data_IF_021506616923
#
_entry.id   IF_021506616923
#
_cell.length_a   1.000
_cell.length_b   1.000
_cell.length_c   1.000
_cell.angle_alpha   90.00
_cell.angle_beta   90.00
_cell.angle_gamma   90.00
#
_symmetry.space_group_name_H-M   'P 1'
#
loop_
_entity.id
_entity.type
_entity.pdbx_description
1 polymer ?
#
# COMPACT_ATOMS: atom_id res chain seq x y z
N UNK A 1 15.84 36.42 55.45
CA UNK A 1 14.08 36.67 55.01
C UNK A 1 13.69 37.30 53.92
N UNK A 2 13.07 37.12 53.23
CA UNK A 2 11.71 37.37 52.59
C UNK A 2 11.69 36.51 50.88
N UNK A 3 10.55 35.62 50.99
CA UNK A 3 10.15 35.05 49.91
C UNK A 3 9.28 35.95 49.26
N UNK A 4 9.27 35.89 48.05
CA UNK A 4 7.83 36.20 47.10
C UNK A 4 7.92 35.41 45.87
N UNK A 5 6.84 34.26 45.49
CA UNK A 5 6.27 33.89 44.29
C UNK A 5 6.40 34.29 43.34
N UNK A 6 6.77 33.26 42.47
CA UNK A 6 5.69 32.33 41.79
C UNK A 6 4.42 33.20 40.88
N UNK A 7 4.93 33.36 39.57
CA UNK A 7 4.29 33.23 38.22
C UNK A 7 5.03 32.26 37.22
N UNK A 8 4.18 31.21 37.22
CA UNK A 8 4.30 29.88 36.41
C UNK A 8 3.79 30.71 34.85
N UNK A 9 4.68 30.54 33.58
CA UNK A 9 3.83 30.93 32.81
C UNK A 9 3.56 29.33 31.88
N UNK A 10 2.72 29.11 32.29
CA UNK A 10 2.55 27.87 31.15
C UNK A 10 2.26 27.97 29.90
N UNK A 11 3.22 27.99 28.89
CA UNK A 11 3.23 28.47 27.46
C UNK A 11 2.72 26.76 26.98
N UNK A 12 1.25 26.08 27.35
CA UNK A 12 0.36 25.57 26.51
C UNK A 12 0.74 25.73 25.30
N UNK A 13 1.34 24.85 24.25
CA UNK A 13 1.64 24.54 23.17
C UNK A 13 0.32 23.72 23.46
N UNK A 14 -0.98 23.63 22.80
CA UNK A 14 -1.81 22.80 22.51
C UNK A 14 -1.49 23.47 21.30
N UNK A 15 -0.25 21.52 20.33
CA UNK A 15 -0.62 21.45 19.05
C UNK A 15 -2.08 20.50 18.93
N UNK A 16 -3.01 21.82 18.25
CA UNK A 16 -4.17 21.47 17.83
C UNK A 16 -3.40 21.19 16.38
N UNK A 17 -3.53 19.19 16.55
CA UNK A 17 -3.26 18.51 15.18
C UNK A 17 -4.17 19.17 14.54
N UNK A 18 -3.72 19.80 13.23
CA UNK A 18 -4.09 19.08 11.88
C UNK A 18 -4.71 18.10 11.35
N UNK A 19 -5.22 17.64 12.19
CA UNK A 19 -5.73 16.04 10.94
C UNK A 19 -5.82 16.69 9.82
N UNK A 20 -5.17 16.32 8.62
CA UNK A 20 -4.59 16.63 7.70
C UNK A 20 -5.35 15.42 7.45
N UNK A 21 -7.15 15.31 7.22
CA UNK A 21 -7.56 14.34 6.34
C UNK A 21 -7.08 13.86 5.34
N UNK A 22 -6.14 13.03 4.69
CA UNK A 22 -5.68 12.87 3.23
C UNK A 22 -6.67 12.55 2.63
N UNK A 23 -7.67 13.37 2.13
CA UNK A 23 -8.88 13.29 0.90
C UNK A 23 -7.83 12.52 -0.04
N UNK A 24 -8.08 11.24 -0.23
CA UNK A 24 -7.62 10.40 -1.01
C UNK A 24 -7.69 10.82 -2.80
N UNK A 25 -7.30 10.75 -3.35
CA UNK A 25 -7.87 11.59 -4.72
C UNK A 25 -8.89 10.19 -5.32
N UNK A 26 -9.74 10.66 -5.32
CA UNK A 26 -11.43 10.10 -5.61
C UNK A 26 -10.87 10.17 -7.41
N UNK A 27 -10.02 8.83 -7.78
CA UNK A 27 -9.80 9.01 -9.47
C UNK A 27 -12.03 8.46 -9.53
N UNK A 28 -12.03 9.32 -10.18
CA UNK A 28 -13.48 9.25 -11.17
C UNK A 28 -13.56 7.81 -12.10
N UNK A 29 -13.17 6.53 -11.26
CA UNK A 29 -13.73 5.29 -12.16
C UNK A 29 -14.60 4.87 -12.80
N UNK A 30 -15.62 5.68 -12.82
CA UNK A 30 -17.02 5.79 -12.91
C UNK A 30 -17.53 5.42 -14.43
N UNK A 31 -17.14 6.20 -14.94
CA UNK A 31 -16.97 6.55 -16.52
C UNK A 31 -16.68 5.00 -17.28
N UNK A 32 -16.10 3.64 -17.06
CA UNK A 32 -16.24 2.77 -17.60
C UNK A 32 -16.37 1.38 -16.98
N UNK A 33 -16.98 1.25 -15.89
CA UNK A 33 -17.50 0.29 -15.08
C UNK A 33 -16.20 -0.43 -15.11
N UNK A 34 -14.53 -0.09 -14.43
CA UNK A 34 -13.88 -0.53 -13.89
C UNK A 34 -13.93 -0.69 -12.54
N UNK A 35 -14.62 -1.47 -12.09
CA UNK A 35 -14.65 -1.96 -10.58
C UNK A 35 -13.74 -2.51 -10.25
N UNK A 36 -13.22 -2.08 -9.25
CA UNK A 36 -12.00 -3.41 -8.41
C UNK A 36 -12.92 -4.40 -7.85
N UNK A 37 -11.72 -5.87 -7.95
CA UNK A 37 -12.60 -7.14 -8.00
C UNK A 37 -11.93 -7.20 -6.11
N UNK A 38 -11.69 -6.69 -5.70
CA UNK A 38 -11.32 -6.18 -3.83
C UNK A 38 -12.00 -5.24 -3.60
N UNK A 39 -13.07 -5.35 -2.17
CA UNK A 39 -13.54 -4.18 -1.72
C UNK A 39 -12.57 -3.76 -0.68
N UNK A 40 -12.25 -2.09 -0.66
CA UNK A 40 -11.41 -2.11 0.06
C UNK A 40 -11.87 -1.49 1.31
N UNK A 41 -13.52 -1.80 1.58
CA UNK A 41 -13.78 -1.32 3.13
C UNK A 41 -14.37 -2.06 3.24
N UNK A 42 -13.73 -4.55 2.88
CA UNK A 42 -14.13 -4.91 3.52
C UNK A 42 -14.29 -4.85 5.06
N UNK A 43 -15.03 -6.14 5.84
CA UNK A 43 -15.10 -5.96 7.23
C UNK A 43 -13.67 -6.93 7.71
N UNK A 44 -12.42 -6.25 8.37
CA UNK A 44 -11.63 -6.83 8.69
C UNK A 44 -11.48 -6.60 10.05
N UNK A 45 -12.29 -7.07 11.36
CA UNK A 45 -12.26 -6.14 12.67
C UNK A 45 -11.76 -7.80 13.13
N UNK A 46 -12.35 -8.47 13.03
CA UNK A 46 -11.73 -10.35 13.38
C UNK A 46 -11.54 -11.29 12.17
N UNK A 47 -10.57 -10.51 11.91
CA UNK A 47 -9.63 -11.97 11.16
C UNK A 47 -8.36 -12.68 12.17
N UNK A 48 -8.55 -13.95 11.35
CA UNK A 48 -7.52 -15.04 12.37
C UNK A 48 -6.12 -14.74 11.82
N UNK A 49 -5.42 -15.52 11.87
CA UNK A 49 -4.22 -15.20 11.74
C UNK A 49 -3.76 -15.95 10.00
N UNK A 50 -4.37 -16.98 10.31
CA UNK A 50 -4.53 -17.84 8.64
C UNK A 50 -5.83 -16.90 7.89
N UNK A 51 -6.80 -16.28 8.28
CA UNK A 51 -8.23 -15.38 7.78
C UNK A 51 -6.95 -14.10 6.71
N UNK A 52 -5.96 -14.09 8.05
CA UNK A 52 -5.02 -12.37 7.24
C UNK A 52 -4.22 -12.90 6.27
N UNK A 53 -3.33 -13.84 6.00
CA UNK A 53 -2.49 -14.61 5.40
C UNK A 53 -3.04 -14.73 4.15
N UNK A 54 -4.41 -15.88 4.00
CA UNK A 54 -5.29 -15.66 2.85
C UNK A 54 -5.74 -14.61 2.02
N UNK A 55 -5.98 -13.84 3.14
CA UNK A 55 -6.26 -12.77 2.41
C UNK A 55 -5.47 -11.43 1.50
N UNK A 56 -4.33 -11.38 2.55
CA UNK A 56 -2.46 -11.16 1.59
C UNK A 56 -2.47 -12.14 -0.11
N UNK A 57 -2.87 -13.40 0.55
CA UNK A 57 -2.77 -14.20 -0.59
C UNK A 57 -3.52 -13.67 -2.06
N UNK A 58 -4.81 -13.72 -2.05
CA UNK A 58 -5.83 -13.32 -2.82
C UNK A 58 -5.26 -11.72 -3.68
N UNK A 59 -5.20 -10.99 -2.33
CA UNK A 59 -4.82 -9.58 -2.50
C UNK A 59 -3.29 -9.28 -3.61
N UNK A 60 -2.38 -10.81 -3.24
CA UNK A 60 -1.40 -10.66 -4.51
C UNK A 60 -1.57 -11.11 -5.41
N UNK A 61 -2.54 -12.16 -5.85
CA UNK A 61 -2.92 -12.78 -7.40
C UNK A 61 -3.45 -11.61 -8.13
N UNK A 62 -4.24 -10.64 -7.23
CA UNK A 62 -5.05 -9.67 -7.43
C UNK A 62 -3.46 -8.69 -8.51
N UNK A 63 -3.00 -8.30 -7.73
CA UNK A 63 -1.89 -6.84 -8.03
C UNK A 63 -1.23 -7.94 -9.18
N UNK A 64 -1.05 -9.16 -9.56
CA UNK A 64 -0.41 -9.53 -10.36
C UNK A 64 -1.07 -9.84 -11.47
N UNK A 65 -2.65 -10.29 -11.45
CA UNK A 65 -3.32 -10.81 -13.04
C UNK A 65 -3.20 -9.16 -13.99
N UNK A 66 -3.24 -8.55 -13.74
CA UNK A 66 -3.35 -7.59 -14.94
C UNK A 66 -1.71 -7.14 -15.41
N UNK A 67 -0.99 -7.36 -14.52
CA UNK A 67 0.80 -7.12 -14.77
C UNK A 67 0.74 -7.97 -15.88
N UNK A 68 0.99 -9.28 -15.62
CA UNK A 68 1.46 -9.93 -16.86
C UNK A 68 0.20 -9.66 -18.26
N UNK A 69 -0.26 -9.02 -18.31
CA UNK A 69 -1.85 -9.60 -19.21
C UNK A 69 -0.81 -7.67 -20.19
N UNK A 70 -0.42 -7.31 -19.09
CA UNK A 70 0.17 -5.77 -19.71
C UNK A 70 1.88 -6.02 -19.74
N UNK A 71 2.29 -6.88 -19.37
CA UNK A 71 3.84 -6.85 -19.67
C UNK A 71 3.75 -7.78 -21.27
N UNK A 72 2.67 -8.73 -20.82
CA UNK A 72 2.86 -9.93 -22.09
C UNK A 72 1.85 -9.43 -23.77
N UNK A 73 1.38 -8.10 -23.48
CA UNK A 73 0.52 -7.80 -24.47
C UNK A 73 1.28 -6.70 -25.13
N UNK A 74 3.45 -6.56 -24.88
CA UNK A 74 3.65 -5.62 -25.43
C UNK A 74 5.17 -6.23 -26.08
N UNK A 75 5.07 -7.19 -26.71
CA UNK A 75 5.61 -7.76 -28.10
C UNK A 75 6.52 -6.40 -28.78
N UNK A 76 7.95 -5.85 -28.32
CA UNK A 76 8.85 -5.29 -28.96
C UNK A 76 8.78 -4.09 -29.31
N UNK A 77 8.19 -2.98 -28.24
CA UNK A 77 8.52 -1.16 -28.44
C UNK A 77 9.28 -1.02 -27.27
N UNK A 78 10.01 -1.30 -26.68
CA UNK A 78 10.97 -0.50 -25.70
C UNK A 78 11.41 1.21 -26.42
N UNK A 79 11.11 1.33 -27.81
CA UNK A 79 11.58 2.53 -28.21
C UNK A 79 10.70 3.55 -29.16
N UNK A 80 9.61 3.31 -29.09
CA UNK A 80 8.61 3.71 -29.82
C UNK A 80 7.91 4.96 -29.27
N UNK A 81 7.67 6.05 -29.64
CA UNK A 81 6.53 7.08 -28.87
C UNK A 81 5.18 6.95 -28.93
N UNK A 82 5.07 7.00 -27.59
CA UNK A 82 3.28 6.31 -27.27
C UNK A 82 2.57 6.48 -28.08
N UNK A 83 2.28 4.97 -29.15
CA UNK A 83 0.87 4.76 -29.56
C UNK A 83 0.37 4.58 -28.96
N UNK A 84 -1.26 5.58 -28.80
CA UNK A 84 -2.03 5.12 -28.18
C UNK A 84 -2.44 3.86 -27.72
N UNK A 85 -2.55 3.77 -26.24
CA UNK A 85 -2.62 1.50 -25.96
C UNK A 85 -3.83 1.51 -26.83
N UNK A 86 -4.03 0.51 -27.55
CA UNK A 86 -5.06 -0.36 -28.39
C UNK A 86 -6.12 -0.29 -26.83
N UNK A 87 -7.02 -0.88 -27.72
CA UNK A 87 -8.69 -0.40 -26.32
C UNK A 87 -8.56 -1.90 -25.44
N UNK A 88 -7.63 -2.60 -25.87
CA UNK A 88 -7.35 -4.15 -24.95
C UNK A 88 -6.12 -3.78 -23.65
N UNK A 89 -4.81 -3.24 -24.33
CA UNK A 89 -3.96 -3.29 -23.42
C UNK A 89 -4.60 -1.56 -22.50
N UNK A 90 -5.25 -0.88 -22.97
CA UNK A 90 -5.82 0.58 -22.19
C UNK A 90 -6.57 0.15 -21.34
N UNK A 91 -7.52 -1.08 -21.65
CA UNK A 91 -8.63 -1.34 -20.36
C UNK A 91 -7.58 -2.24 -19.09
N UNK A 92 -6.48 -3.40 -19.47
CA UNK A 92 -5.91 -3.95 -18.60
C UNK A 92 -5.13 -3.02 -17.70
N UNK A 93 -4.37 -1.53 -18.39
CA UNK A 93 -3.47 -0.51 -17.23
C UNK A 93 -4.90 -0.01 -16.55
N UNK A 94 -5.77 0.15 -17.21
CA UNK A 94 -7.06 0.93 -16.13
C UNK A 94 -7.64 -0.56 -14.56
N UNK A 95 -7.56 -1.24 -15.31
CA UNK A 95 -8.19 -2.74 -14.47
C UNK A 95 -7.19 -2.60 -13.73
N UNK A 96 -5.80 -2.70 -14.01
CA UNK A 96 -4.48 -2.90 -12.78
C UNK A 96 -4.46 -1.32 -11.84
N UNK A 97 -4.92 -0.79 -12.70
CA UNK A 97 -4.63 0.87 -11.78
C UNK A 97 -5.81 1.20 -10.35
N UNK A 98 -7.10 0.50 -10.81
CA UNK A 98 -8.70 0.50 -9.55
C UNK A 98 -8.10 -0.63 -8.56
N UNK A 99 -7.53 -1.35 -8.98
CA UNK A 99 -7.48 -2.69 -8.27
C UNK A 99 -5.96 -2.76 -7.35
N UNK A 100 -4.90 -1.86 -8.09
CA UNK A 100 -3.74 -1.16 -7.28
C UNK A 100 -4.64 -0.84 -5.85
N UNK A 101 -5.18 0.43 -6.75
CA UNK A 101 -5.56 1.68 -5.22
C UNK A 101 -6.50 1.00 -4.18
N UNK A 102 -7.60 0.09 -4.42
CA UNK A 102 -8.28 -1.01 -3.64
C UNK A 102 -7.19 -1.78 -2.82
N UNK A 103 -6.31 -2.44 -3.59
CA UNK A 103 -5.73 -3.58 -2.62
C UNK A 103 -4.91 -2.48 -1.69
N UNK A 104 -4.07 -1.38 -2.15
CA UNK A 104 -3.19 -0.48 -1.30
C UNK A 104 -3.98 -0.31 -0.01
N UNK A 105 -5.04 0.37 -0.65
CA UNK A 105 -6.06 0.83 0.88
C UNK A 105 -6.64 -0.25 1.88
N UNK A 106 -6.77 -1.42 1.67
CA UNK A 106 -7.34 -2.38 2.46
C UNK A 106 -6.07 -2.56 3.01
N UNK A 107 -4.79 -3.13 2.20
CA UNK A 107 -3.40 -3.40 3.03
C UNK A 107 -2.94 -2.23 3.98
N UNK A 108 -3.06 -1.14 3.89
CA UNK A 108 -2.68 -0.01 5.04
C UNK A 108 -3.47 -0.45 6.20
N UNK A 109 -5.35 -0.97 5.89
CA UNK A 109 -5.55 -1.02 7.41
C UNK A 109 -5.90 -2.12 7.40
N UNK A 110 -4.92 -3.48 6.86
CA UNK A 110 -4.97 -4.27 7.57
C UNK A 110 -3.41 -4.23 8.14
N UNK A 111 -2.40 -3.30 7.73
CA UNK A 111 -1.18 -3.30 8.51
C UNK A 111 -1.01 -2.65 10.10
N UNK A 112 -2.47 -1.65 9.95
CA UNK A 112 -2.50 -0.68 11.43
C UNK A 112 -2.95 -1.62 12.11
N UNK A 113 -3.75 -2.83 11.76
CA UNK A 113 -4.77 -3.26 12.64
C UNK A 113 -3.84 -4.70 12.85
N UNK A 114 -3.31 -5.19 12.03
CA UNK A 114 -2.54 -6.90 12.22
C UNK A 114 -1.25 -6.85 12.18
N UNK A 115 -0.18 -5.41 12.06
CA UNK A 115 1.19 -5.07 11.40
C UNK A 115 1.16 -5.92 10.37
N UNK A 116 3.17 -6.40 9.73
CA UNK A 116 3.19 -7.16 8.75
C UNK A 116 3.44 -8.50 8.97
N UNK A 117 2.33 -9.35 8.05
CA UNK A 117 1.99 -10.72 7.96
C UNK A 117 3.03 -11.82 8.42
N UNK A 118 3.01 -12.32 9.71
CA UNK A 118 4.28 -13.18 9.71
C UNK A 118 4.25 -14.14 9.33
N UNK A 119 5.02 -15.33 9.46
CA UNK A 119 4.56 -16.38 9.02
C UNK A 119 4.33 -17.55 9.86
N UNK A 120 3.27 -17.71 10.25
CA UNK A 120 3.02 -19.33 10.48
C UNK A 120 2.73 -20.17 8.28
N UNK A 121 3.72 -21.10 8.76
CA UNK A 121 3.34 -22.08 7.77
C UNK A 121 4.08 -22.21 6.43
N UNK A 122 5.20 -21.45 6.27
CA UNK A 122 6.55 -21.10 5.21
C UNK A 122 5.89 -20.77 4.18
N UNK A 123 4.74 -19.46 4.40
CA UNK A 123 4.07 -19.69 2.43
C UNK A 123 4.11 -18.07 1.93
N UNK A 124 5.17 -17.40 2.20
CA UNK A 124 5.57 -16.55 1.47
C UNK A 124 4.91 -15.22 1.72
N UNK A 125 3.96 -15.15 2.45
CA UNK A 125 2.98 -13.90 2.56
C UNK A 125 4.02 -12.73 3.12
N UNK A 126 5.12 -12.82 3.79
CA UNK A 126 5.50 -11.68 3.95
C UNK A 126 6.23 -10.86 2.60
N UNK A 127 6.57 -12.15 2.01
CA UNK A 127 7.16 -11.19 0.76
C UNK A 127 5.85 -11.10 -0.39
N UNK A 128 4.76 -11.36 -0.77
CA UNK A 128 3.74 -11.29 -1.07
C UNK A 128 3.38 -9.69 -0.68
N UNK A 129 3.16 -9.52 0.65
CA UNK A 129 2.77 -8.51 1.25
C UNK A 129 3.90 -7.25 0.82
N UNK A 130 4.99 -7.52 0.50
CA UNK A 130 6.17 -7.18 0.06
C UNK A 130 5.95 -6.25 -2.01
N UNK A 131 5.89 -7.33 -2.15
CA UNK A 131 5.00 -6.93 -3.82
C UNK A 131 3.75 -6.03 -3.85
N UNK A 132 2.75 -5.84 -3.18
CA UNK A 132 1.75 -5.29 -3.22
C UNK A 132 2.17 -3.64 -2.41
N UNK A 133 2.86 -3.72 -1.31
CA UNK A 133 3.30 -2.60 -1.28
C UNK A 133 4.69 -1.84 -2.16
N UNK A 134 5.40 -2.21 -2.67
CA UNK A 134 6.10 -2.16 -3.72
C UNK A 134 5.29 -1.28 -5.03
N UNK A 135 4.54 -1.89 -5.31
CA UNK A 135 3.11 -1.76 -6.48
C UNK A 135 2.96 -0.52 -6.26
N UNK A 136 2.83 -0.26 -4.67
CA UNK A 136 2.60 1.06 -4.77
C UNK A 136 3.15 2.52 -5.59
N UNK A 137 1.88 3.16 -5.75
CA UNK A 137 1.84 4.51 -6.17
C UNK A 137 3.12 4.99 -5.72
N UNK A 138 3.45 5.88 -6.51
CA UNK A 138 5.22 6.77 -5.60
C UNK A 138 4.44 7.67 -4.54
N UNK A 139 3.55 8.09 -4.58
CA UNK A 139 2.85 8.97 -3.61
C UNK A 139 2.39 8.24 -2.01
N UNK A 140 1.93 6.78 -2.35
CA UNK A 140 1.65 6.33 -1.12
C UNK A 140 2.50 5.26 -1.21
N UNK A 141 3.66 4.83 -1.37
CA UNK A 141 4.94 4.31 -0.85
C UNK A 141 4.95 4.10 0.55
N UNK A 142 6.06 5.63 0.56
CA UNK A 142 5.70 6.51 1.84
C UNK A 142 5.00 5.55 3.16
N UNK A 143 4.12 5.91 2.73
CA UNK A 143 2.89 5.14 3.97
C UNK A 143 2.95 3.93 4.01
N UNK A 144 3.40 2.95 3.50
CA UNK A 144 4.03 1.62 3.65
C UNK A 144 5.03 1.60 4.52
N UNK A 145 5.79 2.30 4.17
CA UNK A 145 7.30 2.55 4.62
C UNK A 145 8.04 1.92 6.20
N UNK A 146 7.22 2.79 7.00
CA UNK A 146 7.14 2.41 8.82
C UNK A 146 7.08 0.82 9.35
N UNK A 147 6.25 0.37 8.33
CA UNK A 147 5.25 -1.23 8.64
C UNK A 147 6.76 -1.95 7.88
N UNK A 148 7.67 -1.59 6.91
CA UNK A 148 8.69 -2.38 6.48
C UNK A 148 9.53 -2.12 7.15
N UNK A 149 9.82 -1.34 7.79
CA UNK A 149 11.00 -1.18 8.83
C UNK A 149 10.76 -2.16 9.90
N UNK A 150 9.75 -1.76 10.49
CA UNK A 150 9.08 -2.77 11.62
C UNK A 150 9.57 -3.97 11.30
N UNK A 151 8.77 -4.78 9.86
CA UNK A 151 9.20 -6.09 9.31
C UNK A 151 10.51 -6.55 9.19
N UNK A 152 11.46 -5.24 8.70
CA UNK A 152 12.77 -5.88 9.10
C UNK A 152 13.49 -6.22 10.19
N UNK A 153 13.14 -5.48 11.26
CA UNK A 153 13.55 -5.46 12.66
C UNK A 153 12.54 -6.86 13.40
N UNK A 154 11.36 -6.89 13.08
CA UNK A 154 11.16 -8.57 13.51
C UNK A 154 11.30 -9.14 12.36
N UNK A 155 12.68 -9.53 11.82
CA UNK A 155 13.30 -10.33 10.84
C UNK A 155 12.10 -11.23 9.93
N UNK A 156 10.97 -10.46 9.46
CA UNK A 156 10.26 -11.12 8.61
C UNK A 156 10.52 -10.63 7.30
N UNK A 157 11.25 -9.42 6.96
CA UNK A 157 11.83 -9.23 6.02
C UNK A 157 13.43 -9.36 6.21
N UNK A 158 13.96 -9.15 4.69
CA UNK A 158 15.37 -8.87 4.74
C UNK A 158 16.02 -7.54 4.55
N UNK A 159 17.16 -6.99 4.88
CA UNK A 159 17.38 -5.29 4.62
C UNK A 159 17.79 -5.35 3.26
N UNK A 160 17.86 -6.19 2.65
CA UNK A 160 18.03 -5.22 0.73
C UNK A 160 16.43 -5.23 0.48
N UNK A 161 15.47 -6.08 1.13
CA UNK A 161 14.11 -6.01 0.74
C UNK A 161 14.01 -4.29 0.88
N UNK A 162 14.18 -3.82 2.01
CA UNK A 162 14.07 -2.68 2.36
C UNK A 162 14.81 -1.40 1.79
N UNK A 163 15.94 -2.02 1.42
CA UNK A 163 17.15 -0.74 0.43
C UNK A 163 16.38 -0.96 -1.22
N UNK A 164 15.57 -1.91 -1.79
CA UNK A 164 15.03 -1.83 -2.87
C UNK A 164 14.18 -0.89 -3.13
N UNK A 165 13.47 -1.21 -1.82
CA UNK A 165 11.99 -0.07 -1.75
C UNK A 165 12.22 0.90 -1.43
N UNK A 166 13.22 1.72 -0.73
CA UNK A 166 13.76 3.02 -0.82
C UNK A 166 14.06 3.66 -1.77
N UNK A 167 14.90 2.77 -2.32
CA UNK A 167 15.05 3.18 -4.35
C UNK A 167 14.04 3.14 -4.95
N UNK A 168 13.06 2.59 -4.63
CA UNK A 168 11.95 3.10 -5.66
C UNK A 168 11.31 3.88 -5.27
N UNK A 169 12.04 4.84 -4.13
CA UNK A 169 10.55 6.11 -3.44
C UNK A 169 11.45 7.30 -4.31
N UNK A 170 12.45 7.32 -4.93
CA UNK A 170 13.52 8.65 -5.56
C UNK A 170 13.55 8.07 -7.23
#
# INVERSE_FOLDING_TARGET
MKVYWLWMLIFGCAQAGSCQSLKQPVYDFARLNDIPEIDSAMDISNLTPMGYNKLIDKMFVLDQKYRIKVMNGTPGKRNQHVRRPDSETGKYWRLMAVNDQSNQALFLRLLKRYKWPAQPGKDGSSVKAWYIAWHAHADRQGLFYPFLVEAVNSKLLDRKTLASFRESMY
#
